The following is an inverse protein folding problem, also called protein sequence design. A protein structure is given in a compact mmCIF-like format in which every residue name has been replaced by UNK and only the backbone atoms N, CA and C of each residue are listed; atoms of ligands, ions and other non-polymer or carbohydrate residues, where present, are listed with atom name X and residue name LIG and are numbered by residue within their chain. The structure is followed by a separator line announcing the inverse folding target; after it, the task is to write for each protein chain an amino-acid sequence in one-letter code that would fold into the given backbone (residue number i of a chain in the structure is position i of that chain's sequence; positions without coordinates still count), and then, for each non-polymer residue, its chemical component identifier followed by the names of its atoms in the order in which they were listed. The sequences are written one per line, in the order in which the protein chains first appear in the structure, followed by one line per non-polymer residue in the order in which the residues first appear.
data_IF_772423704138
#
_entry.id   IF_772423704138
#
_cell.length_a   1.000
_cell.length_b   1.000
_cell.length_c   1.000
_cell.angle_alpha   90.00
_cell.angle_beta   90.00
_cell.angle_gamma   90.00
#
_symmetry.space_group_name_H-M   'P 1'
#
loop_
_entity.id
_entity.type
_entity.pdbx_description
1 polymer ?
#
# COMPACT_ATOMS: atom_id res chain seq x y z
N UNK A 1 28.70 19.57 -1.51
CA UNK A 1 27.87 19.03 -2.47
C UNK A 1 28.23 19.52 -3.57
N UNK A 2 27.89 18.81 -4.81
CA UNK A 2 28.45 18.81 -5.83
C UNK A 2 27.28 19.85 -6.74
N UNK A 3 27.50 20.97 -7.39
CA UNK A 3 26.03 21.38 -8.11
C UNK A 3 25.46 20.41 -9.15
N UNK A 4 26.44 19.35 -9.73
CA UNK A 4 25.43 18.29 -10.32
C UNK A 4 24.86 17.22 -9.46
N UNK A 5 25.57 17.07 -8.42
CA UNK A 5 24.37 16.07 -7.44
C UNK A 5 23.07 16.98 -7.00
N UNK A 6 23.02 18.00 -6.58
CA UNK A 6 21.98 19.39 -6.23
C UNK A 6 20.99 18.82 -7.85
N UNK A 7 21.60 19.53 -8.81
CA UNK A 7 20.93 18.85 -10.15
C UNK A 7 20.41 17.84 -10.61
N UNK A 8 20.92 16.70 -10.35
CA UNK A 8 20.33 15.46 -10.54
C UNK A 8 19.41 15.03 -9.14
N UNK A 9 19.31 14.95 -8.31
CA UNK A 9 18.62 15.14 -6.85
C UNK A 9 17.16 16.05 -7.61
N UNK A 10 17.29 17.32 -7.27
CA UNK A 10 15.89 18.06 -8.30
C UNK A 10 15.61 17.25 -9.40
N UNK A 11 15.85 17.18 -10.43
CA UNK A 11 15.72 15.78 -11.56
C UNK A 11 14.95 14.61 -11.28
N UNK A 12 15.30 14.02 -10.42
CA UNK A 12 15.18 12.90 -9.68
C UNK A 12 13.87 13.01 -8.80
N UNK A 13 13.29 14.31 -8.04
CA UNK A 13 12.74 14.22 -7.23
C UNK A 13 11.24 14.91 -8.24
N UNK A 14 11.59 15.60 -9.34
CA UNK A 14 10.75 15.56 -10.19
C UNK A 14 10.46 14.86 -11.19
N UNK A 15 10.98 13.72 -11.52
CA UNK A 15 10.90 12.27 -12.43
C UNK A 15 10.13 11.45 -11.76
N UNK A 16 10.39 11.29 -10.63
CA UNK A 16 9.52 10.62 -9.23
C UNK A 16 8.80 11.67 -8.68
N UNK A 17 7.87 11.97 -9.12
CA UNK A 17 6.48 12.50 -8.00
C UNK A 17 5.91 11.42 -7.43
N UNK A 18 6.18 10.85 -6.43
CA UNK A 18 5.85 9.66 -5.67
C UNK A 18 4.75 10.52 -5.29
N UNK A 19 3.06 10.44 -5.56
CA UNK A 19 2.05 11.57 -5.14
C UNK A 19 1.97 11.15 -3.58
N UNK A 20 2.71 11.73 -2.76
CA UNK A 20 3.03 12.63 -1.40
C UNK A 20 1.59 12.82 -0.81
N UNK A 21 0.77 12.40 -0.63
CA UNK A 21 -0.67 12.81 -0.03
C UNK A 21 -0.28 13.73 1.32
N UNK A 22 -0.61 14.95 0.94
CA UNK A 22 0.03 15.26 1.76
C UNK A 22 -0.56 15.08 3.64
N UNK A 23 -0.07 15.57 4.43
CA UNK A 23 -0.66 15.03 6.00
C UNK A 23 -1.81 15.55 6.01
N UNK A 24 -2.66 16.21 5.26
CA UNK A 24 -3.86 16.99 5.59
C UNK A 24 -4.89 15.41 5.48
N UNK A 25 -4.41 15.55 3.81
CA UNK A 25 -4.78 14.19 2.96
C UNK A 25 -5.04 13.09 3.59
N UNK A 26 -4.15 12.90 4.20
CA UNK A 26 -3.62 10.99 4.88
C UNK A 26 -4.70 11.07 6.05
N UNK A 27 -4.86 12.20 6.93
CA UNK A 27 -5.41 12.42 7.65
C UNK A 27 -6.93 12.29 7.35
N UNK A 28 -7.40 12.97 6.41
CA UNK A 28 -8.75 13.48 6.06
C UNK A 28 -9.51 12.01 5.16
N UNK A 29 -8.49 11.31 4.66
CA UNK A 29 -8.94 9.83 4.13
C UNK A 29 -8.51 8.47 5.19
N UNK A 30 -7.92 8.73 6.27
CA UNK A 30 -7.56 8.15 7.07
C UNK A 30 -8.28 6.77 7.04
N UNK A 31 -9.61 6.96 7.27
CA UNK A 31 -10.45 5.98 8.08
C UNK A 31 -10.99 4.84 6.81
N UNK A 32 -11.18 5.36 5.56
CA UNK A 32 -11.39 5.24 3.83
C UNK A 32 -10.21 3.88 3.86
N UNK A 33 -8.79 4.54 3.66
CA UNK A 33 -8.03 4.02 3.52
C UNK A 33 -7.23 3.61 4.06
N UNK A 34 -7.80 2.67 5.17
CA UNK A 34 -7.36 1.73 6.60
C UNK A 34 -7.68 0.10 6.02
N UNK A 35 -6.52 -0.38 6.14
CA UNK A 35 -6.61 -2.17 6.29
C UNK A 35 -8.12 -2.34 7.07
N UNK A 36 -9.27 -2.52 7.06
CA UNK A 36 -10.44 -3.16 7.46
C UNK A 36 -10.06 -4.33 8.60
N UNK A 37 -8.83 -5.16 8.70
CA UNK A 37 -8.48 -6.08 9.65
C UNK A 37 -7.38 -5.11 10.78
N UNK A 38 -6.48 -4.89 10.20
CA UNK A 38 -5.55 -4.69 11.45
C UNK A 38 -5.60 -2.83 11.41
N UNK A 39 -6.24 -1.78 10.54
CA UNK A 39 -6.03 -0.25 11.06
C UNK A 39 -5.12 0.33 10.08
N UNK A 40 -3.98 -0.31 9.30
CA UNK A 40 -2.53 0.00 9.13
C UNK A 40 -3.19 1.27 7.77
N UNK A 41 -2.60 2.06 7.93
CA UNK A 41 -3.09 3.56 7.26
C UNK A 41 -2.02 2.79 5.92
N UNK A 42 -2.93 2.26 4.70
CA UNK A 42 -2.23 2.10 3.65
C UNK A 42 -1.61 3.09 2.36
N UNK A 43 -2.25 4.35 2.79
CA UNK A 43 -1.43 6.24 2.10
C UNK A 43 -0.21 6.33 3.01
N UNK A 44 -0.18 5.59 4.11
CA UNK A 44 1.26 5.99 4.83
C UNK A 44 2.46 5.80 3.68
N UNK A 45 3.35 6.78 3.77
CA UNK A 45 4.72 6.98 3.13
C UNK A 45 5.53 5.55 3.68
N UNK A 46 5.60 5.01 4.70
CA UNK A 46 6.11 3.84 5.46
C UNK A 46 5.46 2.64 4.86
N UNK A 47 4.00 2.53 4.38
CA UNK A 47 3.49 1.51 3.66
C UNK A 47 4.51 1.04 2.10
N UNK A 48 4.67 0.07 2.23
CA UNK A 48 5.23 -0.63 0.96
C UNK A 48 4.33 -1.67 0.46
N UNK A 49 3.86 -2.30 1.12
CA UNK A 49 2.85 -3.36 0.31
C UNK A 49 1.34 -2.76 -0.56
N UNK A 50 0.98 -4.09 -1.34
CA UNK A 50 0.18 -3.85 -2.14
C UNK A 50 -1.07 -3.68 -1.39
N UNK A 51 -2.02 -2.72 -2.31
CA UNK A 51 -3.66 -2.94 -1.77
C UNK A 51 -4.53 -3.56 -2.49
N UNK A 52 -5.28 -4.23 -1.54
CA UNK A 52 -6.79 -5.24 -2.33
C UNK A 52 -7.86 -4.73 -2.02
N UNK A 53 -8.54 -4.54 -2.78
CA UNK A 53 -9.90 -4.71 -2.66
C UNK A 53 -10.97 -5.50 -2.56
N UNK A 54 -11.74 -5.92 -1.60
CA UNK A 54 -12.85 -7.19 -2.15
C UNK A 54 -14.04 -6.18 -2.62
N UNK A 55 -14.08 -7.11 -4.10
CA UNK A 55 -15.14 -6.99 -5.21
C UNK A 55 -16.76 -7.13 -4.36
N UNK A 56 -16.75 -7.43 -3.19
CA UNK A 56 -18.14 -8.57 -2.68
C UNK A 56 -18.59 -6.90 -1.44
N UNK A 57 -17.82 -6.43 -0.80
CA UNK A 57 -18.01 -5.20 0.06
C UNK A 57 -17.17 -4.29 0.04
N UNK A 58 -16.30 -3.98 -0.50
CA UNK A 58 -15.04 -2.37 -1.59
C UNK A 58 -14.41 -2.50 -0.30
N UNK A 59 -14.69 -2.94 1.04
CA UNK A 59 -13.14 -3.27 1.59
C UNK A 59 -11.90 -3.05 1.70
N UNK A 60 -10.88 -2.22 2.18
CA UNK A 60 -9.72 -2.12 1.64
C UNK A 60 -8.65 -2.84 2.63
N UNK A 61 -8.16 -3.91 1.98
CA UNK A 61 -7.05 -4.80 3.30
C UNK A 61 -5.40 -4.68 2.66
N UNK A 62 -4.52 -4.36 3.87
CA UNK A 62 -3.21 -4.81 3.53
C UNK A 62 -3.14 -5.94 2.65
N UNK A 63 -2.13 -6.02 1.94
CA UNK A 63 -1.40 -7.36 1.45
C UNK A 63 -0.92 -8.23 2.67
N UNK A 64 -0.63 -8.17 4.20
CA UNK A 64 -0.30 -9.15 5.07
C UNK A 64 -1.77 -10.07 5.55
N UNK A 65 -2.82 -8.80 5.71
CA UNK A 65 -4.30 -9.35 6.03
C UNK A 65 -4.72 -10.12 4.76
N UNK A 66 -4.69 -9.62 3.56
CA UNK A 66 -4.97 -10.48 1.90
C UNK A 66 -4.31 -11.56 1.94
N UNK A 67 -3.57 -12.08 2.55
CA UNK A 67 -2.72 -12.84 2.24
C UNK A 67 -3.13 -14.19 3.28
N UNK A 68 -2.91 -13.38 4.37
CA UNK A 68 -3.88 -14.54 5.66
C UNK A 68 -5.39 -14.83 5.47
N UNK A 69 -6.07 -14.18 4.94
CA UNK A 69 -7.49 -14.50 4.14
C UNK A 69 -7.05 -15.44 3.32
N UNK A 70 -6.28 -14.92 1.89
CA UNK A 70 -6.53 -16.23 1.21
C UNK A 70 -5.67 -17.44 0.89
N UNK A 71 -4.76 -17.21 2.33
CA UNK A 71 -3.66 -18.36 2.69
C UNK A 71 -4.17 -19.39 3.08
N UNK A 72 -5.50 -19.68 3.61
CA UNK A 72 -6.45 -20.49 3.82
C UNK A 72 -6.40 -21.48 2.66
N UNK A 73 -6.75 -21.14 1.34
CA UNK A 73 -6.56 -21.92 0.15
C UNK A 73 -5.36 -22.25 -0.33
N UNK A 74 -4.39 -22.14 0.47
CA UNK A 74 -2.97 -22.86 0.01
C UNK A 74 -3.20 -24.46 0.55
N UNK A 75 -4.13 -25.21 1.31
CA UNK A 75 -3.83 -26.17 2.43
C UNK A 75 -4.73 -27.23 1.40
N UNK A 76 -5.48 -26.92 0.26
CA UNK A 76 -5.97 -27.75 -0.46
C UNK A 76 -5.81 -28.17 -1.89
N UNK A 77 -4.67 -27.42 -2.29
CA UNK A 77 -3.89 -28.29 -3.63
C UNK A 77 -3.31 -29.52 -3.43
N UNK A 78 -3.63 -30.56 -3.37
CA UNK A 78 -2.37 -31.38 -3.41
C UNK A 78 -2.94 -33.10 -2.81
N UNK A 79 -4.29 -33.64 -3.13
CA UNK A 79 -4.31 -35.10 -3.27
C UNK A 79 -5.05 -35.20 -4.42
N UNK A 80 -5.25 -35.49 -5.71
CA UNK A 80 -6.16 -36.12 -6.56
C UNK A 80 -5.37 -37.68 -6.41
N UNK A 81 -6.01 -38.35 -5.88
CA UNK A 81 -5.75 -39.94 -6.48
C UNK A 81 -6.02 -40.43 -7.92
#
# INVERSE_FOLDING_TARGET
MNEEEIRREKIRNLLTPDVLVCKDCREKYKDEVSCSVCGINMLDPSYKGMVYECPVCGKLYCEDCWNKMEGVKQESKGIFH
#
